data_IF_678146375258
#
_entry.id   IF_678146375258
#
_cell.length_a   1.000
_cell.length_b   1.000
_cell.length_c   1.000
_cell.angle_alpha   90.00
_cell.angle_beta   90.00
_cell.angle_gamma   90.00
#
_symmetry.space_group_name_H-M   'P 1'
#
loop_
_entity.id
_entity.type
_entity.pdbx_description
1 polymer ?
#
# COMPACT_ATOMS: atom_id res chain seq x y z
N UNK A 1 -56.98 -8.56 -28.20
CA UNK A 1 -57.36 -9.82 -28.04
C UNK A 1 -56.55 -10.21 -28.75
N UNK A 2 -55.78 -10.51 -29.85
CA UNK A 2 -54.76 -10.92 -31.10
C UNK A 2 -54.16 -11.52 -30.28
N UNK A 3 -53.44 -11.10 -28.95
CA UNK A 3 -52.54 -12.12 -28.36
C UNK A 3 -52.85 -13.46 -27.88
N UNK A 4 -53.80 -13.25 -27.37
CA UNK A 4 -54.46 -14.88 -26.65
C UNK A 4 -54.96 -15.70 -27.97
N UNK A 5 -55.69 -15.07 -28.80
CA UNK A 5 -56.20 -16.05 -29.90
C UNK A 5 -54.71 -16.54 -30.86
N UNK A 6 -53.22 -15.99 -30.71
CA UNK A 6 -52.15 -16.11 -31.59
C UNK A 6 -51.98 -17.27 -30.82
N UNK A 7 -51.67 -16.95 -29.26
CA UNK A 7 -51.15 -17.87 -28.22
C UNK A 7 -51.80 -19.61 -28.13
N UNK A 8 -53.12 -19.22 -28.39
CA UNK A 8 -54.31 -20.16 -28.65
C UNK A 8 -53.91 -21.49 -29.99
N UNK A 9 -53.28 -20.40 -30.75
CA UNK A 9 -53.21 -21.35 -32.08
C UNK A 9 -52.20 -21.43 -32.58
N UNK A 10 -50.74 -21.67 -31.79
CA UNK A 10 -49.65 -21.56 -31.29
C UNK A 10 -48.69 -22.13 -30.59
N UNK A 11 -49.41 -22.98 -29.79
CA UNK A 11 -49.27 -23.42 -28.57
C UNK A 11 -47.06 -23.62 -28.39
N UNK A 12 -46.86 -24.56 -29.31
CA UNK A 12 -45.24 -24.87 -29.70
C UNK A 12 -44.43 -23.20 -29.66
N UNK A 13 -45.06 -22.61 -30.00
CA UNK A 13 -44.20 -20.88 -30.47
C UNK A 13 -45.02 -20.42 -28.69
N UNK A 14 -45.23 -20.13 -28.46
CA UNK A 14 -45.64 -19.73 -26.28
C UNK A 14 -44.74 -20.87 -25.90
N UNK A 15 -44.27 -22.04 -25.63
CA UNK A 15 -43.61 -22.55 -24.85
C UNK A 15 -42.48 -22.55 -25.28
N UNK A 16 -41.96 -22.51 -26.35
CA UNK A 16 -40.63 -22.07 -26.92
C UNK A 16 -40.30 -20.55 -26.28
N UNK A 17 -40.94 -19.36 -26.25
CA UNK A 17 -40.71 -18.03 -25.49
C UNK A 17 -40.56 -17.99 -24.32
N UNK A 18 -41.60 -19.15 -23.92
CA UNK A 18 -41.67 -19.51 -22.17
C UNK A 18 -39.95 -19.94 -21.83
N UNK A 19 -39.90 -20.90 -22.30
CA UNK A 19 -38.47 -21.29 -21.82
C UNK A 19 -37.71 -20.86 -22.20
N UNK A 20 -37.07 -20.02 -23.11
CA UNK A 20 -36.53 -19.04 -23.48
C UNK A 20 -36.67 -17.90 -22.53
N UNK A 21 -37.51 -17.12 -22.15
CA UNK A 21 -37.66 -16.35 -21.06
C UNK A 21 -36.69 -16.88 -19.63
N UNK A 22 -37.50 -17.81 -19.61
CA UNK A 22 -37.25 -19.06 -18.23
C UNK A 22 -35.69 -19.25 -18.07
N UNK A 23 -35.07 -19.59 -19.25
CA UNK A 23 -33.68 -19.78 -19.09
C UNK A 23 -32.83 -18.74 -19.86
N UNK A 24 -33.05 -17.37 -20.11
CA UNK A 24 -32.39 -16.25 -19.96
C UNK A 24 -32.71 -15.57 -18.12
N UNK A 25 -33.95 -15.43 -17.99
CA UNK A 25 -33.33 -15.19 -16.33
C UNK A 25 -33.33 -16.16 -15.24
N UNK A 26 -32.73 -17.09 -15.32
CA UNK A 26 -31.96 -18.46 -14.65
C UNK A 26 -30.55 -17.80 -15.41
N UNK A 27 -30.29 -18.00 -16.08
CA UNK A 27 -28.79 -17.15 -16.50
C UNK A 27 -28.39 -15.58 -15.81
N UNK A 28 -29.11 -14.59 -16.38
CA UNK A 28 -29.47 -13.80 -15.51
C UNK A 28 -29.46 -13.53 -14.08
N UNK A 29 -30.43 -13.97 -13.41
CA UNK A 29 -30.58 -14.46 -11.88
C UNK A 29 -28.88 -15.29 -11.07
N UNK A 30 -28.40 -16.14 -11.95
CA UNK A 30 -26.89 -16.26 -11.47
C UNK A 30 -25.69 -14.73 -11.85
N UNK A 31 -25.63 -14.12 -12.79
CA UNK A 31 -25.14 -12.93 -12.99
C UNK A 31 -25.63 -11.82 -12.25
N UNK A 32 -26.17 -11.90 -11.03
CA UNK A 32 -26.54 -10.55 -10.18
C UNK A 32 -25.23 -10.58 -9.17
N UNK A 33 -25.11 -9.27 -9.46
CA UNK A 33 -24.12 -9.22 -8.27
C UNK A 33 -24.69 -9.14 -6.79
N UNK A 34 -24.69 -10.21 -5.81
CA UNK A 34 -24.82 -10.67 -4.50
C UNK A 34 -23.81 -9.87 -3.77
N UNK A 35 -24.79 -8.92 -3.16
CA UNK A 35 -23.82 -7.95 -2.20
C UNK A 35 -24.65 -8.08 -1.06
N UNK A 36 -23.76 -8.15 0.19
CA UNK A 36 -24.20 -8.17 1.83
C UNK A 36 -25.57 -6.80 1.78
N UNK A 37 -25.05 -5.75 1.31
CA UNK A 37 -25.17 -4.19 1.40
C UNK A 37 -25.02 -3.49 -0.19
N UNK A 38 -26.65 -2.93 0.22
CA UNK A 38 -25.71 -2.03 -1.51
C UNK A 38 -24.90 -1.33 -1.18
N UNK A 39 -24.30 -1.67 -2.46
CA UNK A 39 -22.85 -0.48 -2.68
C UNK A 39 -23.36 0.70 -2.73
N UNK A 40 -23.32 1.32 -1.39
CA UNK A 40 -23.51 2.80 -1.54
C UNK A 40 -22.15 3.34 -1.59
N UNK A 41 -20.69 2.40 -1.72
CA UNK A 41 -19.52 3.45 -1.79
C UNK A 41 -19.40 3.58 -2.95
N UNK A 42 -19.13 4.65 -3.77
CA UNK A 42 -18.41 5.26 -5.02
C UNK A 42 -17.81 4.75 -5.27
N UNK A 43 -16.90 4.29 -6.80
CA UNK A 43 -15.36 4.15 -7.00
C UNK A 43 -14.73 5.49 -6.12
N UNK A 44 -13.56 5.14 -5.48
CA UNK A 44 -13.08 6.04 -4.93
C UNK A 44 -11.48 5.69 -5.69
N UNK A 45 -10.29 6.62 -5.11
CA UNK A 45 -8.91 6.98 -5.26
C UNK A 45 -8.93 7.86 -4.33
N UNK A 46 -7.26 7.11 -3.20
CA UNK A 46 -7.41 8.07 -2.70
C UNK A 46 -5.83 8.22 -2.66
N UNK A 47 -5.28 9.55 -2.72
CA UNK A 47 -3.62 10.04 -2.32
C UNK A 47 -3.35 9.85 -1.30
N UNK A 48 -2.41 9.12 -1.11
CA UNK A 48 -1.43 9.19 0.22
C UNK A 48 -0.20 9.79 0.02
N UNK A 49 -0.34 11.29 1.37
CA UNK A 49 1.39 11.78 0.81
C UNK A 49 1.55 11.64 2.71
N UNK A 50 2.97 11.16 2.61
CA UNK A 50 4.07 11.26 3.97
C UNK A 50 4.69 12.75 3.87
N UNK A 51 4.38 13.48 5.10
CA UNK A 51 5.27 14.37 5.45
C UNK A 51 5.32 14.64 7.08
N UNK A 52 6.97 13.18 7.35
CA UNK A 52 7.34 13.04 8.97
C UNK A 52 7.51 14.46 9.60
N UNK A 53 6.86 14.07 10.84
CA UNK A 53 6.96 15.16 11.51
C UNK A 53 6.21 16.70 11.91
N UNK A 54 5.64 16.95 10.37
CA UNK A 54 4.45 17.80 10.37
C UNK A 54 3.55 17.67 11.85
N UNK A 55 2.79 18.89 11.61
CA UNK A 55 1.70 18.99 12.82
C UNK A 55 0.54 18.65 11.71
N UNK A 56 -0.97 18.45 11.78
CA UNK A 56 -1.51 17.91 10.93
C UNK A 56 -2.22 19.60 10.64
N UNK A 57 -2.01 20.60 10.96
CA UNK A 57 -2.49 21.98 10.28
C UNK A 57 -1.46 22.21 9.49
N UNK A 58 -0.27 21.88 9.44
CA UNK A 58 0.94 22.41 8.41
C UNK A 58 1.10 21.13 7.07
N UNK A 59 0.08 19.49 7.52
CA UNK A 59 -0.24 18.94 6.88
C UNK A 59 -1.21 19.37 5.62
N UNK A 60 -2.05 20.08 6.30
CA UNK A 60 -3.48 20.44 5.84
C UNK A 60 -2.93 21.69 4.73
N UNK A 61 -2.38 22.33 4.83
CA UNK A 61 -1.56 23.85 4.38
C UNK A 61 -1.11 23.42 2.89
N UNK A 62 0.05 22.43 3.78
CA UNK A 62 1.11 22.34 2.63
C UNK A 62 1.01 20.88 1.64
N UNK A 63 0.63 20.20 1.99
CA UNK A 63 -0.01 18.51 1.41
C UNK A 63 -1.27 18.72 1.08
N UNK A 64 -2.16 18.81 2.05
CA UNK A 64 -3.55 18.31 1.81
C UNK A 64 -4.36 19.40 0.66
N UNK A 65 -3.87 20.85 0.98
CA UNK A 65 -5.04 21.66 -0.03
C UNK A 65 -4.34 21.54 -1.30
N UNK A 66 -3.09 21.73 -1.54
CA UNK A 66 -2.30 21.83 -3.04
C UNK A 66 -3.05 19.92 -3.79
N UNK A 67 -2.70 19.39 -3.24
CA UNK A 67 -3.41 18.02 -3.67
C UNK A 67 -4.97 17.99 -4.15
N UNK A 68 -5.61 18.53 -3.17
CA UNK A 68 -7.47 18.89 -3.25
C UNK A 68 -7.89 19.66 -4.60
N UNK A 69 -6.72 20.69 -4.29
CA UNK A 69 -6.75 21.64 -5.54
C UNK A 69 -6.64 21.06 -7.27
N UNK A 70 -5.50 20.47 -7.07
CA UNK A 70 -5.16 19.66 -8.07
C UNK A 70 -5.55 18.82 -8.82
N UNK A 71 -6.75 17.80 -8.06
CA UNK A 71 -7.22 16.82 -8.41
C UNK A 71 -8.50 16.44 -8.17
N UNK A 72 -9.12 18.07 -7.36
CA UNK A 72 -10.83 18.37 -7.60
C UNK A 72 -11.50 18.77 -9.34
N UNK A 73 -10.34 19.18 -10.12
CA UNK A 73 -10.50 19.25 -11.33
C UNK A 73 -10.57 17.86 -12.19
N UNK A 74 -10.59 16.77 -11.62
CA UNK A 74 -10.57 15.78 -12.90
C UNK A 74 -11.71 15.14 -13.32
N UNK A 75 -12.15 14.54 -14.26
CA UNK A 75 -13.07 14.54 -14.73
C UNK A 75 -13.72 13.33 -14.00
N UNK A 76 -15.14 13.63 -13.54
CA UNK A 76 -16.04 12.63 -12.99
C UNK A 76 -15.32 12.74 -11.36
N UNK A 77 -14.99 13.02 -10.83
CA UNK A 77 -15.00 13.75 -9.34
C UNK A 77 -16.00 14.21 -8.97
N UNK A 78 -17.17 13.22 -8.02
CA UNK A 78 -17.99 13.76 -7.46
C UNK A 78 -17.54 14.91 -5.82
N UNK A 79 -16.62 14.21 -5.52
CA UNK A 79 -16.70 14.40 -3.96
C UNK A 79 -14.86 14.23 -3.89
N UNK A 80 -14.70 15.64 -2.77
CA UNK A 80 -13.49 15.32 -2.30
C UNK A 80 -13.27 15.71 -1.11
N UNK A 81 -12.05 14.58 -0.39
CA UNK A 81 -12.15 14.46 1.31
C UNK A 81 -10.44 14.55 1.46
N UNK A 82 -9.97 15.30 2.17
CA UNK A 82 -9.11 14.88 2.85
C UNK A 82 -9.05 14.80 4.48
N UNK A 83 -8.24 13.80 5.21
CA UNK A 83 -8.14 13.22 6.68
C UNK A 83 -6.40 14.24 6.62
N UNK A 84 -6.50 15.40 6.87
CA UNK A 84 -4.67 15.62 7.64
C UNK A 84 -4.87 15.32 9.31
N UNK A 85 -3.46 14.29 9.30
CA UNK A 85 -3.16 13.96 10.74
C UNK A 85 -1.60 14.42 10.97
N UNK A 86 -1.03 13.70 12.03
CA UNK A 86 0.24 14.29 12.12
C UNK A 86 1.05 13.50 11.10
N UNK A 87 2.25 13.84 10.57
CA UNK A 87 2.70 13.31 9.13
C UNK A 87 2.25 12.85 7.80
N UNK A 88 1.04 12.84 8.19
CA UNK A 88 0.22 12.40 6.76
C UNK A 88 -0.87 12.86 6.31
N UNK A 89 -1.08 12.96 4.71
CA UNK A 89 -2.53 13.21 4.53
C UNK A 89 -2.81 12.16 4.09
N UNK A 90 -4.13 11.78 3.81
CA UNK A 90 -5.51 10.67 2.94
C UNK A 90 -6.35 12.26 2.25
N UNK A 91 -6.21 11.73 0.96
CA UNK A 91 -7.04 12.97 0.38
C UNK A 91 -7.95 11.69 -0.69
N UNK A 92 -9.02 11.83 -0.05
CA UNK A 92 -10.27 10.69 -0.95
C UNK A 92 -10.54 11.36 -2.02
N UNK A 93 -10.83 10.74 -3.26
CA UNK A 93 -11.99 11.18 -4.27
C UNK A 93 -12.86 10.49 -4.36
N UNK A 94 -14.10 10.81 -4.29
CA UNK A 94 -15.06 10.01 -4.45
C UNK A 94 -15.54 10.40 -6.57
N UNK A 95 -16.12 9.33 -7.08
CA UNK A 95 -16.29 9.46 -8.37
C UNK A 95 -17.55 9.22 -8.55
N UNK A 96 -18.10 9.27 -9.74
CA UNK A 96 -19.46 9.24 -10.30
C UNK A 96 -19.43 7.85 -10.93
N UNK A 97 -20.53 6.82 -10.93
CA UNK A 97 -20.96 5.61 -11.09
C UNK A 97 -20.42 5.61 -13.01
N UNK A 98 -19.88 4.40 -12.62
CA UNK A 98 -19.44 4.32 -14.47
C UNK A 98 -18.23 5.44 -15.15
N UNK A 99 -17.54 5.67 -14.32
CA UNK A 99 -16.13 6.86 -14.19
C UNK A 99 -15.44 5.30 -14.72
N UNK A 100 -14.36 5.29 -15.64
CA UNK A 100 -13.20 4.52 -16.17
C UNK A 100 -12.71 4.78 -14.80
N UNK A 101 -12.00 4.00 -13.75
CA UNK A 101 -11.37 4.22 -12.56
C UNK A 101 -9.62 3.97 -13.35
N UNK A 102 -9.43 3.53 -14.70
CA UNK A 102 -8.40 3.24 -15.09
C UNK A 102 -7.68 4.70 -15.85
N UNK A 103 -8.68 5.28 -16.45
CA UNK A 103 -8.78 6.90 -16.97
C UNK A 103 -8.55 7.68 -16.05
N UNK A 104 -9.43 7.43 -14.75
CA UNK A 104 -8.95 8.66 -13.95
C UNK A 104 -8.20 8.25 -13.22
N UNK A 105 -7.22 7.27 -13.04
CA UNK A 105 -6.34 7.03 -12.30
C UNK A 105 -4.87 7.75 -12.79
N UNK A 106 -5.20 7.57 -14.25
CA UNK A 106 -4.08 7.85 -15.07
C UNK A 106 -3.91 9.61 -14.59
N UNK A 107 -5.34 9.74 -15.09
CA UNK A 107 -5.28 11.67 -14.67
C UNK A 107 -4.79 12.27 -13.96
N UNK A 108 -5.27 11.70 -12.37
CA UNK A 108 -4.94 11.79 -11.45
C UNK A 108 -3.20 12.07 -10.98
N UNK A 109 -2.28 10.74 -11.68
CA UNK A 109 -0.88 10.75 -11.54
C UNK A 109 -0.42 11.80 -12.47
N UNK A 110 -0.86 12.43 -13.51
CA UNK A 110 -0.68 13.62 -14.45
C UNK A 110 -0.68 14.63 -14.02
N UNK A 111 -1.57 14.96 -12.75
CA UNK A 111 -1.87 16.11 -12.25
C UNK A 111 -0.93 16.16 -10.97
N UNK A 112 -0.67 14.99 -9.91
CA UNK A 112 0.49 14.94 -9.47
C UNK A 112 1.49 15.33 -9.98
N UNK A 113 2.07 14.70 -10.75
CA UNK A 113 3.41 14.71 -11.06
C UNK A 113 3.52 16.02 -11.66
N UNK A 114 2.95 17.26 -12.11
CA UNK A 114 3.11 18.69 -12.07
C UNK A 114 3.12 19.46 -10.73
N UNK A 115 2.45 19.06 -9.95
CA UNK A 115 2.27 19.11 -8.55
C UNK A 115 3.49 19.56 -7.83
N UNK A 116 3.71 20.88 -7.35
CA UNK A 116 5.13 21.29 -6.94
C UNK A 116 5.01 21.27 -5.28
N UNK A 117 5.01 20.25 -4.88
CA UNK A 117 5.37 20.01 -3.08
C UNK A 117 6.64 20.37 -2.31
N UNK A 118 6.44 21.01 -1.26
CA UNK A 118 8.08 20.98 -0.94
C UNK A 118 8.88 19.72 -0.77
N UNK A 119 10.46 19.89 -0.42
CA UNK A 119 11.29 19.12 -1.38
C UNK A 119 10.89 17.53 0.44
N UNK A 120 10.71 17.91 1.55
CA UNK A 120 10.68 17.65 2.32
C UNK A 120 9.57 16.50 2.40
N UNK A 121 8.19 16.60 2.10
CA UNK A 121 7.58 16.17 1.64
C UNK A 121 7.40 14.76 0.58
N UNK A 122 7.37 13.13 0.80
CA UNK A 122 7.37 12.30 0.04
C UNK A 122 6.46 12.48 -0.91
N UNK A 123 7.31 11.89 -1.77
CA UNK A 123 6.02 11.38 -3.20
C UNK A 123 4.50 11.30 -2.91
N UNK A 124 3.55 11.33 -3.63
CA UNK A 124 2.17 11.20 -3.27
C UNK A 124 2.27 9.52 -3.56
N UNK A 125 1.35 9.00 -2.96
CA UNK A 125 1.37 7.45 -3.32
C UNK A 125 -0.32 7.65 -3.90
N UNK A 126 -0.79 7.09 -5.08
CA UNK A 126 -2.21 6.57 -5.14
C UNK A 126 -2.40 5.11 -5.19
N UNK A 127 -4.19 5.23 -4.13
CA UNK A 127 -4.35 4.20 -3.89
C UNK A 127 -6.10 3.93 -4.37
N UNK A 128 -6.14 2.82 -4.92
CA UNK A 128 -7.25 2.57 -5.54
C UNK A 128 -8.60 1.90 -4.67
N UNK A 129 -8.55 2.27 -3.84
CA UNK A 129 -9.42 2.16 -2.70
C UNK A 129 -9.24 2.85 -1.95
N UNK A 130 -10.30 3.37 -0.80
CA UNK A 130 -10.68 4.23 0.61
C UNK A 130 -9.97 2.99 1.82
N UNK A 131 -9.17 3.89 2.06
CA UNK A 131 -8.10 3.57 3.75
C UNK A 131 -8.78 3.41 4.78
N UNK A 132 -9.89 4.55 4.81
CA UNK A 132 -11.00 4.71 6.43
C UNK A 132 -11.99 3.74 5.75
N UNK A 133 -12.26 3.06 5.02
CA UNK A 133 -13.45 2.08 5.40
C UNK A 133 -12.79 0.44 5.65
N UNK A 134 -13.81 -0.04 6.15
CA UNK A 134 -13.57 -1.69 6.95
C UNK A 134 -13.43 -2.38 5.67
N UNK A 135 -11.88 -2.92 5.99
CA UNK A 135 -11.71 -4.39 5.18
C UNK A 135 -12.64 -5.02 4.55
N UNK A 136 -12.95 -5.97 3.46
CA UNK A 136 -13.77 -6.99 3.46
C UNK A 136 -13.83 -8.40 3.72
N UNK A 137 -12.34 -8.57 4.14
CA UNK A 137 -12.33 -9.87 5.08
C UNK A 137 -11.17 -9.36 6.05
N UNK A 138 -10.91 -10.37 7.45
CA UNK A 138 -9.91 -9.69 8.00
C UNK A 138 -9.50 -11.59 8.01
N UNK A 139 -7.77 -11.71 7.89
CA UNK A 139 -7.82 -12.81 7.56
C UNK A 139 -6.60 -12.89 9.20
N UNK A 140 -6.31 -14.25 10.01
CA UNK A 140 -5.18 -14.05 11.27
C UNK A 140 -4.56 -15.26 10.98
N UNK A 141 -3.33 -14.58 10.41
CA UNK A 141 -2.08 -15.79 10.46
C UNK A 141 -1.52 -15.96 11.76
N UNK A 142 -1.52 -17.38 12.31
CA UNK A 142 -0.83 -17.96 13.97
C UNK A 142 -0.17 -18.81 13.43
N UNK A 143 0.69 -19.64 14.34
CA UNK A 143 1.22 -20.77 14.38
C UNK A 143 0.08 -21.91 14.68
N UNK A 144 0.29 -22.84 14.21
CA UNK A 144 -0.51 -24.13 14.23
C UNK A 144 -0.44 -24.58 16.24
N UNK A 145 0.85 -24.54 16.45
CA UNK A 145 1.25 -24.69 17.98
C UNK A 145 0.64 -23.56 19.14
N UNK A 146 -0.49 -22.62 18.75
CA UNK A 146 -0.84 -21.12 19.55
C UNK A 146 -0.87 -21.54 21.09
N UNK A 147 -0.49 -22.47 21.49
CA UNK A 147 -0.47 -22.25 23.07
C UNK A 147 0.70 -21.94 23.92
N UNK A 148 1.59 -21.31 23.03
CA UNK A 148 3.06 -21.31 23.91
C UNK A 148 3.54 -19.73 22.93
N UNK A 149 3.80 -18.12 24.10
CA UNK A 149 3.93 -17.18 23.09
C UNK A 149 4.94 -16.86 22.41
N UNK A 150 5.12 -16.83 21.23
CA UNK A 150 5.59 -16.91 19.94
C UNK A 150 6.87 -15.84 20.49
N UNK A 151 8.37 -16.48 19.89
CA UNK A 151 9.57 -15.71 20.55
C UNK A 151 9.94 -14.47 19.19
N UNK A 152 10.44 -13.33 19.48
CA UNK A 152 10.52 -11.96 18.67
C UNK A 152 10.90 -12.81 17.13
N UNK A 153 12.10 -13.50 17.07
CA UNK A 153 12.13 -14.04 16.02
C UNK A 153 11.28 -14.76 14.85
N UNK A 154 10.38 -15.61 15.73
CA UNK A 154 9.43 -16.25 14.86
C UNK A 154 8.37 -15.34 14.70
N UNK A 155 8.02 -14.36 15.43
CA UNK A 155 6.72 -12.96 15.01
C UNK A 155 7.59 -12.11 13.76
N UNK A 156 8.65 -11.76 13.81
CA UNK A 156 9.60 -11.17 12.80
C UNK A 156 9.43 -12.11 11.34
N UNK A 157 9.36 -13.80 11.48
CA UNK A 157 9.61 -14.42 10.34
C UNK A 157 8.22 -14.58 9.80
N UNK A 158 7.13 -14.42 10.94
CA UNK A 158 5.83 -14.51 10.28
C UNK A 158 5.10 -13.20 9.78
N UNK A 159 5.94 -12.03 10.25
CA UNK A 159 5.37 -10.87 9.88
C UNK A 159 6.24 -10.96 7.99
N UNK A 160 7.21 -11.25 8.10
CA UNK A 160 7.96 -11.05 6.53
C UNK A 160 7.22 -11.81 5.89
N UNK A 161 7.09 -13.17 6.66
CA UNK A 161 5.72 -14.31 5.20
C UNK A 161 4.59 -13.75 5.10
N UNK A 162 3.93 -12.88 6.11
CA UNK A 162 3.01 -11.91 5.61
C UNK A 162 2.77 -10.82 4.48
N UNK A 163 3.90 -10.19 4.85
CA UNK A 163 4.21 -9.34 3.76
C UNK A 163 5.15 -9.64 2.33
N UNK A 164 5.82 -10.63 2.50
CA UNK A 164 6.47 -10.68 1.34
C UNK A 164 5.85 -11.73 0.56
N UNK A 165 5.17 -12.98 1.03
CA UNK A 165 4.40 -14.00 0.53
C UNK A 165 3.00 -13.40 0.08
N UNK A 166 2.59 -13.69 1.30
CA UNK A 166 1.11 -14.49 1.17
C UNK A 166 0.32 -12.57 0.70
N UNK A 167 0.69 -11.50 0.97
CA UNK A 167 0.47 -10.17 0.19
C UNK A 167 0.39 -10.31 -1.32
N UNK A 168 1.78 -10.74 -1.85
CA UNK A 168 1.56 -10.87 -3.23
C UNK A 168 0.88 -11.59 -3.77
N UNK A 169 0.86 -13.01 -3.13
CA UNK A 169 -0.01 -13.86 -3.76
C UNK A 169 -1.71 -13.27 -3.23
N UNK A 170 -2.12 -12.49 -2.32
CA UNK A 170 -3.14 -11.97 -2.33
C UNK A 170 -3.65 -10.69 -3.16
N UNK A 171 -3.15 -9.79 -3.31
CA UNK A 171 -3.04 -8.54 -4.36
C UNK A 171 -2.87 -8.86 -5.66
N UNK A 172 -2.31 -9.98 -6.12
CA UNK A 172 -1.99 -10.70 -7.68
C UNK A 172 -4.15 -11.20 -7.80
N UNK A 173 -5.11 -11.11 -7.17
CA UNK A 173 -6.10 -11.58 -7.41
C UNK A 173 -7.34 -10.60 -8.27
N UNK A 174 -7.92 -10.45 -9.02
CA UNK A 174 -8.49 -9.71 -9.38
C UNK A 174 -9.26 -8.70 -8.68
N UNK A 175 -9.91 -7.73 -8.28
CA UNK A 175 -10.99 -7.11 -7.91
C UNK A 175 -10.15 -7.11 -6.09
N UNK A 176 -9.06 -7.49 -5.70
CA UNK A 176 -8.09 -7.03 -4.54
C UNK A 176 -7.32 -5.47 -4.41
N UNK A 177 -7.84 -4.73 -3.87
CA UNK A 177 -6.93 -3.63 -4.20
C UNK A 177 -5.70 -3.51 -2.82
N UNK A 178 -5.59 -3.91 -2.35
CA UNK A 178 -4.79 -3.87 -1.17
C UNK A 178 -4.73 -4.48 0.18
N UNK A 179 -3.77 -5.78 0.73
CA UNK A 179 -3.90 -6.59 1.51
C UNK A 179 -2.83 -5.86 2.33
N UNK A 180 -3.13 -5.98 4.05
CA UNK A 180 -2.40 -4.39 4.76
C UNK A 180 -2.09 -5.60 5.94
N UNK A 181 -0.84 -6.70 5.69
CA UNK A 181 -0.53 -6.82 7.17
C UNK A 181 -0.24 -5.52 8.24
N UNK A 182 -0.84 -6.32 9.36
CA UNK A 182 -0.92 -5.61 10.82
C UNK A 182 -0.33 -6.61 11.76
N UNK A 183 0.36 -5.91 13.23
CA UNK A 183 0.77 -7.01 14.21
C UNK A 183 2.44 -7.54 13.77
N UNK A 184 2.64 -8.14 15.12
CA UNK A 184 3.82 -9.08 14.48
C UNK A 184 5.28 -7.79 15.18
N UNK A 185 6.26 -8.41 14.79
CA UNK A 185 7.78 -7.40 15.09
C UNK A 185 8.12 -7.25 13.13
N UNK A 186 8.35 -5.90 13.05
CA UNK A 186 9.41 -5.18 11.74
C UNK A 186 10.81 -5.65 12.09
N UNK A 187 11.96 -6.27 12.16
CA UNK A 187 13.41 -5.30 12.30
C UNK A 187 13.91 -4.27 11.60
N UNK A 188 14.30 -3.64 12.56
CA UNK A 188 15.24 -2.57 11.55
C UNK A 188 16.27 -2.21 12.28
N UNK A 189 17.35 -1.42 11.69
CA UNK A 189 18.71 -1.14 11.69
C UNK A 189 18.36 0.56 12.70
N UNK A 190 18.40 0.38 14.06
CA UNK A 190 18.15 2.02 14.56
C UNK A 190 19.92 2.36 14.90
N UNK A 191 19.63 3.56 14.83
CA UNK A 191 20.41 4.41 14.84
C UNK A 191 20.31 5.66 15.85
N UNK A 192 20.96 5.49 17.45
CA UNK A 192 20.60 6.68 17.88
C UNK A 192 22.08 7.35 18.28
N UNK A 193 21.20 8.57 17.68
CA UNK A 193 22.36 9.94 17.45
C UNK A 193 22.58 10.36 19.20
N UNK A 194 23.64 10.52 19.37
CA UNK A 194 24.26 11.38 20.40
C UNK A 194 24.17 12.74 20.30
N UNK A 195 23.05 13.69 20.83
CA UNK A 195 23.24 15.21 20.38
C UNK A 195 23.76 15.99 20.95
N UNK A 196 24.45 15.53 22.43
CA UNK A 196 26.04 15.75 23.26
C UNK A 196 27.04 16.21 22.60
N UNK A 197 27.35 14.74 21.89
CA UNK A 197 28.49 15.14 20.39
C UNK A 197 28.46 15.54 18.91
N UNK A 198 27.10 15.36 18.31
CA UNK A 198 26.71 16.34 17.55
C UNK A 198 27.04 17.71 17.73
N UNK A 199 26.16 18.25 19.17
CA UNK A 199 26.85 19.69 19.18
C UNK A 199 28.24 20.00 19.17
N UNK A 200 28.93 19.17 19.91
CA UNK A 200 30.52 19.50 20.46
C UNK A 200 31.02 19.15 19.14
N UNK A 201 31.08 19.04 18.27
CA UNK A 201 31.52 18.39 16.76
C UNK A 201 30.74 19.46 15.84
N UNK A 202 29.59 20.19 16.01
CA UNK A 202 28.91 21.45 15.32
C UNK A 202 28.32 20.45 14.02
N UNK A 203 28.14 19.37 14.39
CA UNK A 203 27.14 18.41 13.16
C UNK A 203 26.07 18.88 13.19
N UNK A 204 25.18 18.73 12.03
CA UNK A 204 24.14 18.84 11.99
C UNK A 204 23.58 17.28 11.61
N UNK A 205 22.45 16.60 12.42
CA UNK A 205 21.87 15.56 12.05
C UNK A 205 21.06 15.27 10.52
N UNK A 206 21.28 16.39 9.88
CA UNK A 206 20.60 15.94 8.28
C UNK A 206 22.07 15.39 7.53
N UNK A 207 23.25 15.96 7.96
CA UNK A 207 24.59 15.12 7.87
C UNK A 207 24.64 13.81 7.55
N UNK A 208 24.14 13.30 8.70
CA UNK A 208 24.01 11.55 9.17
C UNK A 208 22.87 11.21 7.92
N UNK A 209 21.74 11.93 7.86
CA UNK A 209 20.34 11.31 7.00
C UNK A 209 21.25 11.59 5.77
N UNK A 210 21.68 12.65 5.51
CA UNK A 210 22.24 12.56 3.48
C UNK A 210 23.33 11.65 3.26
N UNK A 211 24.36 11.44 4.13
CA UNK A 211 25.30 10.38 4.24
C UNK A 211 24.86 8.64 4.22
N UNK A 212 24.00 8.45 4.52
CA UNK A 212 22.76 7.31 4.71
C UNK A 212 22.43 6.85 3.29
N UNK A 213 21.63 8.21 2.78
CA UNK A 213 21.04 8.19 1.81
C UNK A 213 22.03 8.12 0.34
N UNK A 214 22.72 8.51 0.80
CA UNK A 214 23.92 8.45 -0.72
C UNK A 214 24.64 7.57 -0.32
N UNK A 215 24.84 6.85 0.35
CA UNK A 215 25.61 5.62 0.27
C UNK A 215 24.76 4.25 0.36
N UNK A 216 23.61 3.87 0.63
CA UNK A 216 22.64 3.18 0.37
C UNK A 216 21.67 3.22 -0.92
N UNK A 217 22.64 3.62 -1.85
CA UNK A 217 22.08 3.62 -3.64
C UNK A 217 22.99 3.12 -4.47
N UNK A 218 21.99 2.22 -5.43
CA UNK A 218 22.36 1.48 -6.26
C UNK A 218 22.64 1.94 -7.34
N UNK A 219 23.46 3.08 -7.84
CA UNK A 219 24.09 3.78 -9.15
C UNK A 219 24.32 2.97 -10.57
N UNK A 220 23.55 3.22 -11.34
CA UNK A 220 24.32 2.69 -12.79
C UNK A 220 25.80 3.29 -13.38
N UNK A 221 26.60 2.66 -13.00
CA UNK A 221 27.98 3.13 -13.15
C UNK A 221 28.42 3.22 -14.47
N UNK A 222 27.45 3.07 -15.72
CA UNK A 222 27.47 3.56 -17.42
C UNK A 222 27.52 1.85 -18.05
N UNK A 223 28.44 2.18 -18.92
CA UNK A 223 28.78 0.88 -19.65
C UNK A 223 30.55 1.47 -20.11
N UNK A 224 31.12 0.73 -19.95
CA UNK A 224 32.31 0.79 -20.65
C UNK A 224 32.59 0.28 -21.94
N UNK A 225 32.61 0.47 -23.13
CA UNK A 225 32.27 0.30 -24.31
C UNK A 225 34.12 -0.34 -24.29
N UNK A 226 34.73 -1.96 -24.98
CA UNK A 226 36.12 -1.95 -25.17
C UNK A 226 35.79 -2.61 -26.92
N UNK A 227 36.50 -2.26 -27.57
CA UNK A 227 36.29 -2.86 -29.05
C UNK A 227 36.06 -3.86 -28.99
N UNK A 228 36.18 -5.61 -28.55
CA UNK A 228 35.71 -6.79 -28.18
C UNK A 228 34.38 -6.89 -26.86
N UNK A 229 33.96 -6.21 -25.91
CA UNK A 229 32.89 -6.81 -25.17
C UNK A 229 32.65 -5.05 -24.77
N UNK A 230 31.02 -5.14 -24.06
CA UNK A 230 30.81 -4.38 -23.42
C UNK A 230 30.42 -4.27 -22.18
N UNK A 231 30.82 -3.87 -21.41
CA UNK A 231 31.05 -4.25 -19.34
C UNK A 231 30.00 -3.24 -18.94
N UNK A 232 28.99 -3.49 -18.76
CA UNK A 232 27.77 -2.93 -17.80
C UNK A 232 28.07 -3.23 -16.04
N UNK A 233 28.90 -1.44 -15.93
CA UNK A 233 29.67 -1.18 -14.41
C UNK A 233 27.90 -1.11 -13.66
N UNK A 234 28.35 -1.59 -12.53
CA UNK A 234 27.26 -1.72 -11.56
C UNK A 234 28.20 -1.09 -10.31
N UNK A 235 27.68 -0.60 -9.64
CA UNK A 235 27.42 0.44 -8.48
C UNK A 235 27.13 -0.60 -7.17
N UNK A 236 27.21 -1.23 -6.70
CA UNK A 236 26.22 -1.70 -5.82
C UNK A 236 26.91 -1.51 -4.72
N UNK A 237 25.70 -0.36 -4.17
CA UNK A 237 26.38 0.35 -2.33
C UNK A 237 25.13 0.06 -1.54
N UNK A 238 25.26 -1.20 -1.05
CA UNK A 238 24.26 -1.29 -0.03
C UNK A 238 25.11 -1.52 0.75
N UNK A 239 24.81 -1.21 2.40
CA UNK A 239 25.39 -1.89 3.75
C UNK A 239 25.25 -3.35 3.67
N UNK A 240 26.22 -4.41 3.57
CA UNK A 240 26.06 -5.71 4.52
C UNK A 240 25.99 -6.26 5.58
N UNK A 241 26.68 -5.53 6.16
CA UNK A 241 26.43 -5.39 7.86
C UNK A 241 26.42 -4.20 8.70
N UNK A 242 26.07 -4.40 9.68
CA UNK A 242 26.28 -3.15 11.10
C UNK A 242 27.48 -2.80 10.83
N UNK A 243 28.77 -3.16 10.85
CA UNK A 243 30.08 -2.60 10.80
C UNK A 243 29.99 -1.43 9.55
N UNK A 244 29.88 -1.67 9.02
CA UNK A 244 29.80 -0.99 7.54
C UNK A 244 28.84 0.48 7.97
N UNK A 245 27.64 0.38 8.56
CA UNK A 245 27.22 1.44 8.88
C UNK A 245 28.27 1.83 10.12
N UNK A 246 28.54 1.53 11.26
CA UNK A 246 28.94 2.28 12.23
C UNK A 246 30.71 2.74 11.74
N UNK A 247 30.69 2.54 10.81
CA UNK A 247 32.05 2.76 10.14
C UNK A 247 31.58 4.02 9.12
N UNK A 248 30.66 4.44 8.50
CA UNK A 248 30.14 5.02 7.93
C UNK A 248 31.15 6.62 7.88
N UNK A 249 31.37 6.89 6.86
CA UNK A 249 32.18 8.44 7.08
C UNK A 249 31.35 9.36 6.80
N UNK A 250 31.34 10.72 7.64
CA UNK A 250 30.64 11.71 7.49
C UNK A 250 31.10 12.93 7.45
N UNK A 251 32.25 13.11 8.14
CA UNK A 251 32.97 14.44 8.14
C UNK A 251 34.18 14.44 8.40
N UNK A 252 35.34 15.32 7.86
CA UNK A 252 36.55 15.92 8.58
C UNK A 252 36.02 16.93 9.55
N UNK A 253 36.73 17.14 10.90
CA UNK A 253 36.58 18.21 11.92
C UNK A 253 37.85 18.19 12.26
N UNK A 254 38.85 19.06 11.83
CA UNK A 254 40.17 19.41 11.75
C UNK A 254 40.92 18.72 11.40
N UNK A 255 41.43 17.56 12.08
CA UNK A 255 42.44 16.68 11.28
C UNK A 255 41.76 15.01 11.72
N UNK A 256 40.64 15.31 11.84
CA UNK A 256 40.03 14.13 12.42
C UNK A 256 38.97 13.63 11.46
N UNK A 257 38.89 12.34 11.37
CA UNK A 257 37.99 11.93 10.45
C UNK A 257 36.91 11.74 11.31
N UNK A 258 35.57 12.01 10.96
CA UNK A 258 34.51 11.58 12.11
C UNK A 258 33.71 10.28 11.01
N UNK A 259 33.12 9.43 12.52
CA UNK A 259 32.36 8.26 11.70
C UNK A 259 31.27 8.19 12.02
N UNK A 260 30.12 7.62 12.03
CA UNK A 260 29.03 7.32 12.38
C UNK A 260 29.26 6.74 14.05
N UNK A 261 29.86 6.05 14.14
CA UNK A 261 30.06 5.10 15.78
C UNK A 261 30.66 6.94 16.70
N UNK A 262 31.52 7.51 16.33
CA UNK A 262 31.42 8.43 16.96
C UNK A 262 30.39 9.56 17.66
N UNK A 263 29.42 9.46 16.82
CA UNK A 263 28.41 10.21 17.38
C UNK A 263 27.22 9.30 17.38
N UNK A 264 26.79 8.26 17.15
CA UNK A 264 25.97 7.54 17.41
C UNK A 264 25.83 5.90 17.44
N UNK A 265 25.03 5.01 18.03
CA UNK A 265 25.21 3.92 18.09
C UNK A 265 24.02 3.26 17.36
N UNK A 266 25.12 2.21 16.58
CA UNK A 266 23.94 1.52 15.61
C UNK A 266 23.82 -0.04 16.40
N UNK A 267 22.49 -0.37 16.11
CA UNK A 267 21.95 -1.56 16.66
C UNK A 267 20.61 -2.36 15.59
N UNK A 268 20.94 -3.61 16.02
CA UNK A 268 19.62 -4.18 15.36
C UNK A 268 18.79 -4.51 16.88
N UNK A 269 17.78 -4.04 15.67
CA UNK A 269 16.20 -3.23 17.01
C UNK A 269 15.28 -3.93 16.02
N UNK A 270 14.08 -3.75 16.91
CA UNK A 270 12.40 -4.17 16.55
C UNK A 270 12.13 -2.84 16.28
N UNK A 271 10.93 -2.09 15.31
CA UNK A 271 10.43 -1.15 14.89
C UNK A 271 9.53 -1.29 16.07
N UNK A 272 9.10 0.17 16.21
CA UNK A 272 7.56 0.05 17.73
C UNK A 272 6.70 -0.74 16.77
N UNK A 273 6.07 -0.82 17.91
CA UNK A 273 4.52 -1.52 17.43
C UNK A 273 3.60 -0.94 17.26
N UNK A 274 2.21 -0.56 16.19
CA UNK A 274 1.81 0.23 16.72
C UNK A 274 0.19 -0.40 17.10
N UNK A 275 0.30 -2.02 16.73
CA UNK A 275 -0.26 -2.79 16.84
C UNK A 275 -0.38 -4.43 17.33
N UNK A 276 -0.92 -4.52 18.08
CA UNK A 276 -0.56 -6.36 18.77
C UNK A 276 -2.22 -6.96 17.96
N UNK A 277 -2.14 -7.81 17.44
CA UNK A 277 -2.93 -8.85 17.07
C UNK A 277 -3.14 -10.32 17.33
N UNK A 278 -4.19 -10.43 18.67
CA UNK A 278 -4.03 -12.04 19.01
C UNK A 278 -5.41 -12.74 18.42
N UNK A 279 -4.85 -14.25 18.13
CA UNK A 279 -6.52 -15.21 17.70
C UNK A 279 -6.42 -16.34 19.10
N UNK A 280 -7.05 -16.36 19.44
CA UNK A 280 -7.04 -17.46 20.56
C UNK A 280 -6.30 -17.65 21.43
N UNK A 281 -5.82 -16.54 21.78
CA UNK A 281 -4.51 -16.46 22.73
C UNK A 281 -3.46 -15.89 22.54
N UNK A 282 -3.31 -16.36 21.12
CA UNK A 282 -1.87 -16.19 20.60
C UNK A 282 -1.75 -15.08 19.77
N UNK A 283 -0.18 -14.42 19.81
CA UNK A 283 -0.01 -13.60 18.96
C UNK A 283 0.01 -13.86 17.80
N UNK A 284 -0.83 -12.97 16.85
CA UNK A 284 -1.11 -13.57 15.45
C UNK A 284 -0.86 -12.37 14.61
N UNK A 285 -0.41 -11.97 12.88
CA UNK A 285 -0.43 -11.24 11.78
C UNK A 285 -2.24 -11.07 11.42
N UNK A 286 -2.22 -9.92 11.63
CA UNK A 286 -3.66 -9.79 11.02
C UNK A 286 -3.54 -9.44 9.19
N UNK A 287 -4.03 -10.00 8.46
CA UNK A 287 -4.28 -9.38 7.05
C UNK A 287 -5.45 -8.52 6.36
N UNK A 288 -5.46 -7.39 6.76
CA UNK A 288 -6.74 -6.31 6.52
C UNK A 288 -7.56 -6.31 4.86
N UNK A 289 -7.88 -7.28 4.16
CA UNK A 289 -7.72 -7.17 2.61
C UNK A 289 -9.38 -6.12 2.35
N UNK A 290 -8.62 -5.28 1.23
CA UNK A 290 -9.47 -4.38 0.98
C UNK A 290 -9.85 -4.46 -0.72
N UNK A 291 -11.14 -4.34 -0.76
CA UNK A 291 -11.44 -4.76 -2.93
C UNK A 291 -11.19 -3.88 -3.31
N UNK A 292 -11.17 -3.57 -4.35
CA UNK A 292 -11.71 -2.33 -5.66
C UNK A 292 -12.74 -1.73 -5.37
N UNK A 293 -13.05 -0.33 -5.77
CA UNK A 293 -14.42 0.38 -5.85
C UNK A 293 -15.81 -0.48 -6.29
N UNK A 294 -15.03 -0.73 -7.29
CA UNK A 294 -16.02 -1.43 -8.29
C UNK A 294 -16.57 -3.04 -8.33
N UNK A 295 -15.36 -3.64 -7.63
CA UNK A 295 -15.29 -5.29 -7.62
C UNK A 295 -16.29 -5.57 -6.47
N UNK A 296 -16.74 -6.75 -6.65
CA UNK A 296 -18.26 -7.91 -5.95
C UNK A 296 -17.75 -8.22 -4.61
N UNK A 297 -18.09 -8.08 -3.58
CA UNK A 297 -17.04 -8.56 -2.13
C UNK A 297 -17.58 -10.18 -2.12
N UNK A 298 -18.30 -10.43 -2.59
CA UNK A 298 -19.03 -12.25 -2.52
C UNK A 298 -17.73 -12.70 -3.09
N UNK A 299 -17.68 -12.61 -4.77
CA UNK A 299 -16.69 -12.93 -5.77
C UNK A 299 -14.91 -13.14 -5.44
N UNK A 300 -14.59 -11.84 -4.48
CA UNK A 300 -13.33 -11.26 -4.42
C UNK A 300 -13.33 -12.37 -2.91
N UNK A 301 -14.11 -12.55 -2.01
CA UNK A 301 -14.08 -13.19 -0.99
C UNK A 301 -13.92 -14.74 -1.40
N UNK A 302 -14.41 -15.51 -2.05
CA UNK A 302 -14.37 -16.68 -2.94
C UNK A 302 -13.06 -16.98 -3.51
N UNK A 303 -12.52 -16.31 -4.40
CA UNK A 303 -11.05 -15.79 -5.16
C UNK A 303 -10.29 -15.85 -4.25
N UNK A 304 -10.22 -15.63 -2.91
CA UNK A 304 -9.44 -15.49 -1.17
C UNK A 304 -9.14 -16.19 -0.90
N UNK A 305 -10.41 -17.20 -0.65
CA UNK A 305 -10.28 -18.86 0.17
C UNK A 305 -9.83 -19.49 -0.81
N UNK A 306 -10.47 -19.61 -1.95
CA UNK A 306 -9.63 -20.92 -3.00
C UNK A 306 -8.30 -20.38 -2.73
N UNK A 307 -7.82 -19.22 -2.85
CA UNK A 307 -6.38 -18.98 -3.02
C UNK A 307 -5.58 -19.37 -1.75
N UNK A 308 -6.36 -19.15 -0.68
CA UNK A 308 -5.63 -19.63 0.48
C UNK A 308 -5.77 -21.27 1.15
N UNK A 309 -6.78 -21.39 0.01
CA UNK A 309 -6.32 -23.50 -0.20
C UNK A 309 -5.36 -23.78 -0.88
N UNK A 310 -4.86 -22.92 -1.70
CA UNK A 310 -4.01 -24.03 -2.57
C UNK A 310 -2.72 -23.30 -2.22
N UNK A 311 -2.15 -22.17 -0.92
CA UNK A 311 -0.97 -21.92 -0.28
C UNK A 311 -0.64 -22.40 0.56
#
# INVERSE_FOLDING_TARGET
MKLVDTAVARPVTIWMFTLGILLFGMVAAGRLAVNLLPDLSYPSLTVRTEFVGAAPAEVEQLVSKPIEEAVGIVKGVRKVQSVSRSGRSDVVMEFEWGTDMDLAALEVREKLDVLLLPLEIEKPLLLRFNPNLDPIVRLALSRENAGEALSPAQLVSLRTFAEEDLRRALESLPGVAAVRPDGGLSQEIQILVDPQKLSQLQLDISLITQRLKAENLNLAGGRLETPAYDYLVRTINQFANLSEIENLYLTTVGNSQIRLKDVAQVRDAYADRLSISYINGAQAIELAIYKEGDANTVKVAEALLSRLDEL
#
